data_IF_828643908819
#
_entry.id   IF_828643908819
#
_cell.length_a   1.000
_cell.length_b   1.000
_cell.length_c   1.000
_cell.angle_alpha   90.00
_cell.angle_beta   90.00
_cell.angle_gamma   90.00
#
_symmetry.space_group_name_H-M   'P 1'
#
loop_
_entity.id
_entity.type
_entity.pdbx_description
1 polymer ?
#
# COMPACT_ATOMS: atom_id res chain seq x y z
N UNK A 1 15.12 23.27 -8.91
CA UNK A 1 13.47 23.62 -8.46
C UNK A 1 12.59 22.51 -8.09
N UNK A 2 11.87 22.51 -7.32
CA UNK A 2 10.51 21.39 -6.74
C UNK A 2 10.04 21.26 -8.12
N UNK A 3 9.70 19.68 -8.76
CA UNK A 3 9.27 20.25 -10.33
C UNK A 3 7.86 20.67 -10.80
N UNK A 4 7.51 21.33 -9.75
CA UNK A 4 5.99 21.56 -9.73
C UNK A 4 5.53 21.15 -8.84
N UNK A 5 3.76 21.87 -8.51
CA UNK A 5 2.88 21.45 -7.60
C UNK A 5 2.52 19.63 -8.23
N UNK A 6 2.29 18.76 -7.40
CA UNK A 6 1.24 17.98 -7.60
C UNK A 6 0.17 18.31 -8.32
N UNK A 7 -0.52 17.32 -9.15
CA UNK A 7 -1.62 17.50 -9.68
C UNK A 7 -2.62 17.39 -8.75
N UNK A 8 -3.78 17.52 -8.83
CA UNK A 8 -5.16 17.11 -7.86
C UNK A 8 -5.23 16.00 -7.78
N UNK A 9 -4.64 14.83 -8.36
CA UNK A 9 -5.11 13.61 -8.08
C UNK A 9 -3.65 13.46 -7.54
N UNK A 10 -2.18 13.61 -8.11
CA UNK A 10 -1.88 13.32 -7.08
C UNK A 10 -1.12 13.51 -5.60
N UNK A 11 -1.86 14.74 -5.34
CA UNK A 11 -1.81 15.29 -4.10
C UNK A 11 -3.29 14.40 -3.22
N UNK A 12 -4.45 14.13 -3.68
CA UNK A 12 -5.31 13.57 -3.10
C UNK A 12 -4.84 12.05 -2.95
N UNK A 13 -4.66 11.55 -3.78
CA UNK A 13 -3.37 9.83 -3.36
C UNK A 13 -2.64 10.11 -2.17
N UNK A 14 -1.90 10.97 -2.21
CA UNK A 14 -1.04 11.12 -0.90
C UNK A 14 -1.26 11.33 0.30
N UNK A 15 -2.49 12.12 0.26
CA UNK A 15 -3.12 12.67 1.57
C UNK A 15 -3.99 11.11 1.81
N UNK A 16 -4.48 10.47 0.89
CA UNK A 16 -4.87 8.64 1.26
C UNK A 16 -3.81 8.13 1.87
N UNK A 17 -2.48 8.08 1.26
CA UNK A 17 -1.23 7.28 1.39
C UNK A 17 -0.86 7.95 3.37
N UNK A 18 -0.68 8.95 3.52
CA UNK A 18 -0.68 9.77 4.59
C UNK A 18 -1.37 9.24 5.92
N UNK A 19 -3.04 9.56 5.34
CA UNK A 19 -3.77 8.80 6.31
C UNK A 19 -3.65 7.55 6.55
N UNK A 20 -3.33 6.12 6.20
CA UNK A 20 -2.70 5.00 5.70
C UNK A 20 -1.98 4.92 6.68
N UNK A 21 -1.02 5.75 6.33
CA UNK A 21 0.46 5.60 6.91
C UNK A 21 0.12 5.67 8.35
N UNK A 22 -0.77 7.16 8.66
CA UNK A 22 -0.62 7.47 10.15
C UNK A 22 -1.52 6.32 11.07
N UNK A 23 -2.23 5.77 10.03
CA UNK A 23 -3.71 4.12 10.76
C UNK A 23 -2.69 3.26 11.23
N UNK A 24 -1.90 3.08 10.49
CA UNK A 24 -0.73 1.51 10.96
C UNK A 24 0.12 2.13 11.79
N UNK A 25 0.72 3.00 11.53
CA UNK A 25 1.68 3.26 12.71
C UNK A 25 0.93 3.46 14.15
N UNK A 26 -0.41 3.90 14.36
CA UNK A 26 -1.45 3.87 16.03
C UNK A 26 -1.35 2.67 16.30
N UNK A 27 -1.43 1.83 15.07
CA UNK A 27 -1.29 0.04 15.49
C UNK A 27 -0.15 -0.78 15.43
N UNK A 28 0.92 0.14 15.79
CA UNK A 28 2.37 -0.08 15.72
C UNK A 28 3.18 -1.04 14.69
N UNK A 29 3.14 -0.82 13.60
CA UNK A 29 3.44 -0.45 12.25
C UNK A 29 4.53 0.42 12.24
N UNK A 30 5.83 0.00 11.79
CA UNK A 30 6.64 0.96 11.53
C UNK A 30 7.03 1.33 10.32
N UNK A 31 7.16 2.70 9.63
CA UNK A 31 7.15 2.63 8.19
C UNK A 31 8.74 2.34 8.11
N UNK A 32 9.07 2.10 6.77
CA UNK A 32 9.68 1.37 6.07
C UNK A 32 10.48 2.41 5.05
N UNK A 33 9.14 2.53 4.10
CA UNK A 33 9.51 2.86 2.83
C UNK A 33 8.46 3.34 2.06
N UNK A 34 7.96 4.12 1.21
CA UNK A 34 6.58 4.39 0.42
C UNK A 34 6.95 5.06 -1.03
N UNK A 35 6.08 5.00 -1.66
CA UNK A 35 6.09 4.73 -3.18
C UNK A 35 7.02 4.22 -3.92
N UNK A 36 7.38 3.31 -3.55
CA UNK A 36 8.34 2.25 -4.25
C UNK A 36 8.15 1.76 -5.51
N UNK A 37 8.86 1.88 -6.38
CA UNK A 37 8.08 1.71 -8.23
C UNK A 37 9.33 1.21 -8.58
N UNK A 38 9.05 0.49 -9.95
CA UNK A 38 10.20 -0.48 -10.33
C UNK A 38 8.91 -0.70 -11.86
N UNK A 39 9.81 -1.33 -13.10
CA UNK A 39 9.58 -1.59 -14.10
C UNK A 39 8.55 -2.47 -14.00
N UNK A 40 7.06 -2.83 -13.76
CA UNK A 40 6.45 -3.57 -13.66
C UNK A 40 5.43 -3.78 -12.44
N UNK A 41 5.89 -2.61 -11.66
CA UNK A 41 4.82 -2.66 -10.34
C UNK A 41 5.31 -1.52 -9.70
N UNK A 42 4.37 -1.56 -8.37
CA UNK A 42 4.40 0.11 -7.70
C UNK A 42 4.14 -1.02 -6.14
N UNK A 43 4.32 -0.21 -4.85
CA UNK A 43 3.69 -0.17 -3.93
C UNK A 43 3.51 1.03 -2.92
N UNK A 44 2.19 1.55 -2.82
CA UNK A 44 2.50 2.43 -2.29
C UNK A 44 2.86 2.83 -0.66
N UNK A 45 3.22 1.49 -0.05
CA UNK A 45 3.84 1.88 1.43
C UNK A 45 4.30 0.83 1.57
N UNK A 46 5.59 0.74 2.42
CA UNK A 46 6.34 -0.80 3.12
C UNK A 46 6.13 -0.37 4.72
N UNK A 47 5.66 -1.40 5.34
CA UNK A 47 6.09 -0.90 6.92
C UNK A 47 6.37 -2.18 7.20
N UNK A 48 6.65 -2.52 8.45
CA UNK A 48 7.15 -3.34 9.26
C UNK A 48 6.04 -3.33 10.66
N UNK A 49 6.07 -4.94 10.77
CA UNK A 49 4.68 -5.01 11.66
C UNK A 49 5.64 -6.34 12.45
N UNK A 50 6.70 -5.84 13.69
CA UNK A 50 7.58 -6.66 14.72
C UNK A 50 8.43 -6.91 12.97
N UNK A 51 9.36 -8.42 12.73
CA UNK A 51 10.07 -8.99 11.96
C UNK A 51 9.69 -9.15 10.14
N UNK A 52 7.96 -8.95 10.54
CA UNK A 52 7.77 -9.02 9.15
C UNK A 52 7.43 -7.68 8.46
N UNK A 53 7.74 -8.10 6.82
CA UNK A 53 7.60 -7.04 6.08
C UNK A 53 6.37 -6.76 5.63
N UNK A 54 5.36 -5.49 5.56
CA UNK A 54 4.10 -5.34 5.05
C UNK A 54 4.09 -4.64 4.08
N UNK A 55 3.65 -4.95 2.50
CA UNK A 55 3.74 -4.12 1.45
C UNK A 55 1.96 -4.13 1.85
N UNK A 56 2.10 -2.44 1.27
CA UNK A 56 0.56 -2.11 1.65
C UNK A 56 0.46 -1.70 0.36
N UNK A 57 -1.24 -1.55 -0.28
CA UNK A 57 -1.73 -1.10 -1.07
C UNK A 57 -2.89 -0.39 -0.92
N UNK A 58 -3.01 1.04 -1.16
CA UNK A 58 -3.83 2.13 -0.34
C UNK A 58 -4.76 2.29 -1.31
N UNK A 59 -6.30 2.14 -1.05
CA UNK A 59 -7.18 2.35 -2.11
C UNK A 59 -8.05 3.08 -1.71
N UNK A 60 -8.89 4.12 -2.03
CA UNK A 60 -9.37 4.80 -1.99
C UNK A 60 -10.79 4.64 -3.02
N UNK A 61 -12.34 4.63 -2.00
CA UNK A 61 -13.37 4.90 -2.99
C UNK A 61 -14.16 5.82 -2.70
N UNK A 62 -15.00 6.83 -2.94
CA UNK A 62 -15.88 7.81 -2.58
C UNK A 62 -17.56 7.10 -2.04
N UNK A 63 -17.68 6.05 -2.16
CA UNK A 63 -18.92 5.61 -2.00
C UNK A 63 -18.73 3.64 -2.04
N UNK A 64 -19.04 3.20 -1.22
CA UNK A 64 -18.88 2.04 -0.61
C UNK A 64 -19.79 0.89 -1.32
N UNK A 65 -20.59 1.48 -2.00
CA UNK A 65 -21.29 0.65 -2.50
C UNK A 65 -20.32 -1.01 -3.93
N UNK A 66 -21.05 -1.99 -3.97
CA UNK A 66 -20.20 -2.93 -4.52
C UNK A 66 -19.13 -3.77 -3.50
N UNK A 67 -19.27 -3.19 -3.07
CA UNK A 67 -18.03 -3.83 -1.64
C UNK A 67 -17.06 -2.80 -1.56
N UNK A 68 -16.89 -1.63 -1.81
CA UNK A 68 -16.54 -0.25 -1.47
C UNK A 68 -14.66 -0.18 -2.12
N UNK A 69 -13.33 0.63 -1.68
CA UNK A 69 -11.97 0.43 -1.95
C UNK A 69 -11.78 -0.90 -1.75
N UNK A 70 -11.82 -2.09 -1.10
CA UNK A 70 -11.47 -3.64 -1.24
C UNK A 70 -11.95 -4.20 -2.36
N UNK A 71 -13.22 -4.09 -3.10
CA UNK A 71 -13.79 -4.58 -4.46
C UNK A 71 -12.99 -4.00 -5.27
N UNK A 72 -12.11 -3.02 -5.47
CA UNK A 72 -11.28 -2.20 -6.78
C UNK A 72 -9.89 -2.83 -6.58
N UNK A 73 -9.51 -3.96 -6.09
CA UNK A 73 -8.44 -4.45 -5.95
C UNK A 73 -8.75 -5.93 -7.15
N UNK A 74 -7.87 -5.47 -8.61
CA UNK A 74 -7.77 -6.42 -9.91
C UNK A 74 -6.60 -7.18 -9.67
N UNK A 75 -6.98 -8.41 -10.18
CA UNK A 75 -6.10 -9.31 -10.75
C UNK A 75 -4.65 -8.63 -11.21
N UNK A 76 -4.75 -7.88 -12.02
CA UNK A 76 -3.91 -6.73 -12.21
C UNK A 76 -3.06 -5.89 -11.53
N UNK A 77 -3.58 -5.24 -10.47
CA UNK A 77 -2.97 -4.48 -9.21
C UNK A 77 -2.23 -5.76 -8.47
N UNK A 78 -2.60 -6.95 -8.03
CA UNK A 78 -2.04 -7.73 -7.60
C UNK A 78 -0.94 -8.16 -7.92
N UNK A 79 -0.41 -8.44 -9.34
CA UNK A 79 0.35 -9.24 -10.04
C UNK A 79 1.84 -7.99 -10.11
N UNK A 80 1.08 -6.66 -10.69
CA UNK A 80 1.86 -5.84 -10.00
C UNK A 80 2.44 -5.28 -9.08
N UNK A 81 1.73 -5.29 -7.57
CA UNK A 81 2.06 -5.50 -6.30
C UNK A 81 3.31 -6.59 -6.09
N UNK A 82 2.86 -7.58 -6.35
CA UNK A 82 3.79 -8.82 -6.05
C UNK A 82 4.95 -8.67 -6.77
N UNK A 83 5.15 -8.15 -8.28
CA UNK A 83 5.99 -7.91 -8.45
C UNK A 83 7.05 -6.79 -8.22
N UNK A 84 6.72 -5.62 -7.64
CA UNK A 84 7.07 -4.68 -7.14
C UNK A 84 8.05 -5.01 -5.79
N UNK A 85 7.03 -6.30 -5.19
CA UNK A 85 7.50 -6.21 -3.66
C UNK A 85 8.91 -7.71 -4.05
N UNK A 86 9.02 -8.15 -5.11
CA UNK A 86 10.00 -9.45 -5.17
C UNK A 86 11.54 -8.46 -5.62
N UNK A 87 10.91 -7.29 -6.53
CA UNK A 87 11.87 -6.25 -6.78
C UNK A 87 12.46 -6.02 -5.27
N UNK A 88 11.46 -5.16 -4.48
CA UNK A 88 12.32 -5.22 -2.96
C UNK A 88 13.14 -5.78 -2.42
N UNK A 89 12.63 -6.70 -2.28
CA UNK A 89 13.12 -8.52 -1.63
C UNK A 89 14.10 -8.41 -2.28
N UNK A 90 14.78 -8.00 -3.16
CA UNK A 90 16.89 -8.07 -3.46
C UNK A 90 17.01 -7.66 -2.87
N UNK A 91 16.83 -6.99 -1.87
CA UNK A 91 17.83 -6.28 -0.97
C UNK A 91 18.12 -6.38 -0.19
N UNK A 92 17.45 -7.59 0.31
CA UNK A 92 18.02 -8.54 1.86
C UNK A 92 18.79 -9.84 1.22
N UNK A 93 19.87 -10.12 2.12
CA UNK A 93 20.67 -10.80 1.49
C UNK A 93 19.79 -12.56 2.47
N UNK A 94 18.80 -12.21 3.05
CA UNK A 94 18.07 -13.56 3.44
C UNK A 94 16.55 -13.00 3.52
N UNK A 95 15.67 -13.52 2.45
CA UNK A 95 14.26 -12.70 2.46
C UNK A 95 13.97 -13.23 3.77
N UNK A 96 13.14 -11.81 4.22
CA UNK A 96 12.52 -11.44 5.59
C UNK A 96 11.07 -12.42 5.26
N UNK A 97 10.23 -12.75 6.46
CA UNK A 97 8.80 -12.80 6.26
C UNK A 97 8.09 -11.78 5.99
N UNK A 98 7.36 -11.68 5.00
CA UNK A 98 6.09 -10.61 4.48
C UNK A 98 4.91 -11.11 4.19
N UNK A 99 4.09 -9.68 4.15
CA UNK A 99 2.91 -10.03 3.81
C UNK A 99 2.13 -8.66 3.01
N UNK A 100 0.98 -9.34 2.59
CA UNK A 100 0.41 -8.09 1.49
C UNK A 100 -0.87 -7.88 2.17
N UNK A 101 -1.03 -6.38 2.60
CA UNK A 101 -2.18 -5.78 3.19
C UNK A 101 -2.99 -5.19 1.94
N UNK A 102 -3.65 -4.41 2.44
CA UNK A 102 -4.70 -3.48 1.91
C UNK A 102 -5.30 -2.29 3.39
N UNK A 103 -5.15 -0.78 2.62
CA UNK A 103 -5.87 -0.11 3.18
C UNK A 103 -6.97 0.32 2.66
N UNK A 104 -8.52 0.32 2.78
CA UNK A 104 -9.45 1.03 2.40
C UNK A 104 -9.87 2.06 2.94
N UNK A 105 -9.99 2.85 2.13
CA UNK A 105 -10.42 4.03 2.58
C UNK A 105 -11.94 4.85 1.69
N UNK A 106 -13.34 4.63 2.24
CA UNK A 106 -14.20 4.79 2.10
C UNK A 106 -14.77 6.12 2.79
N UNK A 107 -14.75 7.41 1.71
CA UNK A 107 -14.82 8.49 2.56
C UNK A 107 -14.15 8.87 4.14
N UNK A 108 -14.54 8.41 5.37
CA UNK A 108 -13.62 8.50 6.49
C UNK A 108 -13.48 7.58 7.07
N UNK A 109 -14.04 6.43 6.41
CA UNK A 109 -14.04 5.55 7.44
C UNK A 109 -12.65 4.15 6.40
N UNK A 110 -12.11 3.63 7.41
CA UNK A 110 -10.79 2.81 6.69
C UNK A 110 -10.71 1.91 7.22
N UNK A 111 -10.54 0.94 6.51
CA UNK A 111 -10.53 -0.61 6.62
C UNK A 111 -9.47 -1.41 6.24
N UNK A 112 -8.58 -1.93 7.14
CA UNK A 112 -7.19 -2.62 7.41
C UNK A 112 -7.73 -4.49 6.91
N UNK A 113 -7.20 -4.64 5.69
CA UNK A 113 -7.20 -6.15 5.29
C UNK A 113 -5.93 -6.65 4.98
N UNK A 114 -5.86 -7.92 6.01
CA UNK A 114 -4.60 -8.49 6.65
C UNK A 114 -4.06 -9.86 5.28
N UNK A 115 -2.93 -9.65 5.14
CA UNK A 115 -3.17 -10.72 4.09
C UNK A 115 -4.06 -11.10 3.14
N UNK A 116 -3.87 -10.33 2.29
CA UNK A 116 -5.01 -10.55 1.22
C UNK A 116 -4.25 -11.53 0.13
N UNK A 117 -3.45 -11.43 0.14
CA UNK A 117 -2.70 -12.31 -1.17
C UNK A 117 -1.74 -13.66 -0.44
N UNK A 118 -2.26 -14.75 -1.17
CA UNK A 118 -2.13 -16.32 -0.99
C UNK A 118 -0.91 -16.24 -1.42
N UNK A 119 0.69 -16.60 -1.23
CA UNK A 119 1.60 -17.43 -2.09
C UNK A 119 1.87 -18.25 -2.16
#
# INVERSE_FOLDING_TARGET
>A
MWPGRLSQRQAQGHQYELAASAYLRRRKLVPVDQNFRCKGGEIDLIMRDGATLVFVEVRQRASSRQGGAAASITPAKIRRLVCAAQVYLLRFPVTPPCRFDVIAIDGEHIEWLQNVIEV
#
